data_IF_400227234816
#
_entry.id   IF_400227234816
#
_cell.length_a   1.000
_cell.length_b   1.000
_cell.length_c   1.000
_cell.angle_alpha   90.00
_cell.angle_beta   90.00
_cell.angle_gamma   90.00
#
_symmetry.space_group_name_H-M   'P 1'
#
loop_
_entity.id
_entity.type
_entity.pdbx_description
1 polymer ?
#
# COMPACT_ATOMS: atom_id res chain seq x y z
N UNK A 1 -7.47 -17.75 -2.07
CA UNK A 1 -6.11 -16.83 -1.70
C UNK A 1 -6.50 -15.20 -1.81
N UNK A 2 -7.99 -14.91 -2.60
CA UNK A 2 -8.04 -13.53 -2.14
C UNK A 2 -8.36 -13.18 -0.64
N UNK A 3 -9.13 -14.04 -0.32
CA UNK A 3 -9.74 -13.96 1.18
C UNK A 3 -8.08 -13.38 2.11
N UNK A 4 -7.10 -14.05 2.08
CA UNK A 4 -5.94 -14.24 2.63
C UNK A 4 -5.46 -13.10 2.53
N UNK A 5 -5.07 -12.36 1.28
CA UNK A 5 -4.26 -11.54 0.87
C UNK A 5 -5.13 -9.69 0.99
N UNK A 6 -6.55 -10.01 1.45
CA UNK A 6 -7.62 -8.78 1.92
C UNK A 6 -7.34 -9.23 3.25
N UNK A 7 -7.14 -9.97 3.99
CA UNK A 7 -6.73 -10.03 5.32
C UNK A 7 -5.51 -9.30 5.96
N UNK A 8 -4.75 -9.63 5.13
CA UNK A 8 -2.92 -8.95 5.26
C UNK A 8 -2.94 -7.67 5.50
N UNK A 9 -3.51 -7.28 3.87
CA UNK A 9 -3.30 -5.99 3.72
C UNK A 9 -4.52 -5.16 4.49
N UNK A 10 -5.80 -5.16 5.45
CA UNK A 10 -6.60 -4.87 6.42
C UNK A 10 -5.32 -5.02 7.65
N UNK A 11 -4.74 -6.22 7.64
CA UNK A 11 -3.99 -6.32 8.76
C UNK A 11 -2.69 -5.48 8.95
N UNK A 12 -2.43 -5.50 7.66
CA UNK A 12 -1.14 -4.26 7.84
C UNK A 12 -1.70 -3.05 7.69
N UNK A 13 -3.04 -2.55 7.19
CA UNK A 13 -3.24 -1.09 7.91
C UNK A 13 -3.55 -0.88 8.97
N UNK A 14 -4.38 -2.09 9.70
CA UNK A 14 -4.29 -1.42 11.36
C UNK A 14 -3.30 -1.53 12.01
N UNK A 15 -2.10 -2.08 11.53
CA UNK A 15 -1.11 -2.37 12.21
C UNK A 15 0.31 -1.11 11.93
N UNK A 16 -0.04 -0.45 10.47
CA UNK A 16 0.55 0.92 10.55
C UNK A 16 0.29 2.01 10.74
N UNK A 17 -1.62 2.24 11.15
CA UNK A 17 -2.25 3.28 12.26
C UNK A 17 -1.84 3.05 13.34
N UNK A 18 -1.72 1.82 14.06
CA UNK A 18 -1.28 1.65 15.56
C UNK A 18 0.05 2.11 15.20
N UNK A 19 1.03 1.80 14.64
CA UNK A 19 2.42 2.35 14.88
C UNK A 19 2.38 3.68 14.60
N UNK A 20 1.82 4.56 13.76
CA UNK A 20 1.50 5.79 13.91
C UNK A 20 1.23 6.42 15.09
N UNK A 21 -0.33 6.24 15.36
CA UNK A 21 -0.71 6.61 16.50
C UNK A 21 0.40 6.38 17.56
N UNK A 22 1.10 5.03 17.88
CA UNK A 22 2.15 5.31 18.80
C UNK A 22 2.98 6.50 18.62
N UNK A 23 3.78 6.50 17.20
CA UNK A 23 4.68 7.66 17.51
C UNK A 23 3.98 9.22 17.13
N UNK A 24 2.50 9.36 16.95
CA UNK A 24 2.05 10.44 17.27
C UNK A 24 1.95 10.52 18.38
N UNK A 25 1.67 10.21 19.57
CA UNK A 25 1.84 9.92 21.34
C UNK A 25 2.76 10.29 21.72
N UNK A 26 4.09 10.71 20.94
CA UNK A 26 5.40 10.81 21.42
C UNK A 26 6.04 11.61 20.80
N UNK A 27 5.34 12.26 19.54
CA UNK A 27 6.03 13.16 18.94
C UNK A 27 5.72 14.22 18.82
N UNK A 28 3.97 13.87 18.91
CA UNK A 28 2.70 15.33 18.65
C UNK A 28 2.65 15.75 17.15
N UNK A 29 3.55 14.92 16.31
CA UNK A 29 3.41 15.26 15.23
C UNK A 29 2.37 13.99 14.51
N UNK A 30 2.05 13.85 13.61
CA UNK A 30 1.40 12.76 12.48
C UNK A 30 2.65 12.29 11.71
N UNK A 31 3.14 11.06 11.76
CA UNK A 31 4.32 10.29 10.88
C UNK A 31 3.74 10.24 9.30
N UNK A 32 3.56 10.79 8.33
CA UNK A 32 3.47 9.76 7.13
C UNK A 32 4.44 9.01 6.34
N UNK A 33 4.03 8.00 6.17
CA UNK A 33 4.42 6.58 5.54
C UNK A 33 3.85 6.74 4.55
N UNK A 34 4.78 7.45 3.61
CA UNK A 34 4.52 6.44 1.43
C UNK A 34 5.11 5.05 1.67
N UNK A 35 4.42 4.91 -0.23
CA UNK A 35 4.91 3.74 -0.18
C UNK A 35 6.44 3.71 -0.68
N UNK A 36 7.00 4.67 -1.02
CA UNK A 36 8.31 4.32 -1.12
C UNK A 36 9.28 4.70 0.12
N UNK A 37 9.13 5.06 0.83
CA UNK A 37 9.52 4.41 2.10
C UNK A 37 9.40 2.83 2.64
N UNK A 38 8.45 1.90 2.22
CA UNK A 38 8.31 1.07 2.24
C UNK A 38 9.00 -0.04 1.08
N UNK A 39 8.68 0.35 0.06
CA UNK A 39 9.26 0.05 -1.01
C UNK A 39 11.08 -0.17 -0.88
N UNK A 40 11.22 1.40 -1.07
CA UNK A 40 12.82 1.84 -0.63
C UNK A 40 13.89 0.83 0.46
N UNK A 41 13.16 0.51 1.64
CA UNK A 41 13.34 -0.18 2.57
C UNK A 41 13.93 -1.56 3.20
N UNK A 42 12.41 -1.99 2.34
CA UNK A 42 11.96 -3.63 2.13
C UNK A 42 12.82 -4.11 0.86
N UNK A 43 12.33 -3.08 -0.53
CA UNK A 43 13.16 -4.12 -1.53
C UNK A 43 13.76 -3.60 -1.84
N UNK A 44 15.11 -2.15 -1.51
CA UNK A 44 15.78 -2.13 -2.07
C UNK A 44 15.47 -1.01 -3.63
N UNK A 45 14.26 -0.33 -3.73
CA UNK A 45 13.59 0.24 -4.79
C UNK A 45 13.71 1.60 -4.42
N UNK A 46 14.87 2.06 -5.32
CA UNK A 46 15.54 3.76 -5.37
C UNK A 46 14.83 3.89 -6.44
N UNK A 47 14.21 5.33 -6.79
CA UNK A 47 14.02 5.97 -7.58
C UNK A 47 14.72 6.55 -9.25
N UNK A 48 16.23 5.77 -8.66
CA UNK A 48 17.05 5.82 -9.85
C UNK A 48 16.78 3.95 -10.45
N UNK A 49 16.62 2.86 -9.38
CA UNK A 49 16.11 1.61 -10.64
C UNK A 49 15.07 1.90 -10.85
N UNK A 50 13.99 2.60 -10.49
CA UNK A 50 12.50 2.39 -11.83
C UNK A 50 13.32 3.66 -12.67
N UNK A 51 13.73 4.72 -12.35
CA UNK A 51 14.45 5.36 -14.20
C UNK A 51 14.94 4.61 -14.82
N UNK A 52 15.56 3.49 -14.48
CA UNK A 52 16.33 2.38 -15.17
C UNK A 52 15.72 1.46 -15.94
N UNK A 53 14.79 0.92 -15.50
CA UNK A 53 13.97 -0.59 -15.82
C UNK A 53 12.90 0.41 -16.60
N UNK A 54 12.00 0.97 -16.07
CA UNK A 54 11.28 1.67 -17.11
C UNK A 54 11.02 2.54 -17.99
N UNK A 55 10.28 3.29 -19.31
CA UNK A 55 10.38 4.31 -20.36
C UNK A 55 10.24 5.47 -18.67
N UNK A 56 10.71 6.41 -18.87
CA UNK A 56 10.75 7.63 -18.43
C UNK A 56 9.40 8.35 -17.91
N UNK A 57 8.24 7.99 -18.64
CA UNK A 57 7.04 8.21 -18.49
C UNK A 57 6.30 8.04 -17.83
N UNK A 58 6.44 6.27 -17.62
CA UNK A 58 6.23 5.35 -16.33
C UNK A 58 6.85 5.91 -15.40
N UNK A 59 8.32 5.83 -15.74
CA UNK A 59 9.01 6.04 -13.64
C UNK A 59 8.44 6.97 -13.21
N UNK A 60 8.28 8.25 -14.38
CA UNK A 60 7.97 9.63 -13.49
C UNK A 60 6.51 9.11 -12.63
N UNK A 61 5.24 8.55 -13.61
CA UNK A 61 4.52 8.29 -12.72
C UNK A 61 4.46 7.71 -11.47
N UNK A 62 4.65 6.16 -11.94
CA UNK A 62 4.77 5.46 -10.56
C UNK A 62 5.54 6.11 -9.40
N UNK A 63 7.06 6.84 -9.77
CA UNK A 63 7.77 7.56 -9.19
C UNK A 63 6.31 8.94 -8.16
N UNK A 64 5.56 9.65 -8.47
CA UNK A 64 4.60 10.50 -8.35
C UNK A 64 3.67 9.09 -6.78
N UNK A 65 3.20 8.33 -7.90
CA UNK A 65 2.05 7.61 -6.77
C UNK A 65 2.75 7.09 -5.82
N UNK A 66 3.89 6.42 -6.11
CA UNK A 66 5.24 6.27 -4.71
C UNK A 66 5.14 7.55 -3.70
N UNK A 67 5.41 8.17 -4.16
CA UNK A 67 5.59 9.43 -2.84
C UNK A 67 4.68 9.93 -2.70
N UNK A 68 3.32 10.04 -3.00
CA UNK A 68 2.37 10.53 -2.95
C UNK A 68 1.34 9.78 -2.01
N UNK A 69 1.49 8.39 -2.45
CA UNK A 69 0.19 7.62 -1.90
C UNK A 69 0.57 6.89 -0.07
N UNK A 70 -0.13 7.70 0.77
CA UNK A 70 0.17 7.09 2.10
C UNK A 70 0.03 5.39 2.03
N UNK A 71 1.07 4.66 2.66
CA UNK A 71 0.49 3.05 2.78
C UNK A 71 -0.45 2.82 3.87
N UNK A 72 -0.82 3.60 4.50
CA UNK A 72 -2.61 3.19 5.21
C UNK A 72 -3.01 3.13 4.27
N UNK A 73 -3.52 4.22 3.39
CA UNK A 73 -4.44 4.19 2.18
C UNK A 73 -4.56 3.30 1.10
N UNK A 74 -3.36 3.00 0.79
CA UNK A 74 -3.24 1.98 0.15
C UNK A 74 -3.64 0.53 0.48
N UNK A 75 -3.37 0.47 1.90
CA UNK A 75 -3.42 -0.94 2.10
C UNK A 75 -5.21 -1.26 2.78
N UNK A 76 -5.56 0.05 2.63
CA UNK A 76 -7.21 0.16 3.23
C UNK A 76 -7.70 -0.39 1.70
N UNK A 77 -7.56 0.35 0.61
CA UNK A 77 -7.75 0.16 -0.47
C UNK A 77 -7.93 -1.16 -1.34
N UNK A 78 -6.53 -1.57 -0.68
CA UNK A 78 -6.45 -2.93 -2.04
C UNK A 78 -6.88 -4.01 -0.55
N UNK A 79 -7.42 -4.46 0.18
CA UNK A 79 -7.58 -4.77 0.99
C UNK A 79 -9.74 -4.83 0.86
N UNK A 80 -10.20 -3.81 0.60
CA UNK A 80 -11.46 -3.47 0.37
C UNK A 80 -11.59 -3.99 -1.20
N UNK A 81 -10.82 -3.90 -2.26
CA UNK A 81 -10.90 -4.36 -3.92
C UNK A 81 -10.92 -6.04 -3.31
N UNK A 82 -9.80 -6.57 -2.95
CA UNK A 82 -9.60 -8.23 -2.49
C UNK A 82 -10.26 -8.73 -2.28
N UNK A 83 -11.34 -7.99 -1.20
CA UNK A 83 -12.69 -8.65 -0.53
C UNK A 83 -13.52 -8.37 -1.47
N UNK A 84 -13.66 -7.20 -2.10
CA UNK A 84 -14.90 -6.74 -2.83
C UNK A 84 -15.29 -7.99 -3.97
N UNK A 85 -13.61 -8.26 -4.81
CA UNK A 85 -13.62 -8.99 -5.49
C UNK A 85 -13.99 -10.60 -5.70
N UNK A 86 -13.36 -10.74 -4.55
CA UNK A 86 -13.72 -12.40 -3.68
C UNK A 86 -15.57 -12.34 -3.48
N UNK A 87 -16.25 -10.80 -3.12
CA UNK A 87 -17.45 -11.27 -2.95
C UNK A 87 -17.97 -11.67 -4.49
N UNK A 88 -17.61 -10.48 -5.40
CA UNK A 88 -18.47 -10.54 -6.48
C UNK A 88 -17.86 -12.13 -7.56
N UNK A 89 -17.25 -12.25 -7.73
CA UNK A 89 -16.54 -13.54 -8.01
C UNK A 89 -17.45 -15.34 -7.11
N UNK A 90 -17.97 -14.98 -5.73
CA UNK A 90 -19.00 -16.06 -4.87
C UNK A 90 -20.18 -15.66 -5.26
N UNK A 91 -20.88 -14.61 -5.73
CA UNK A 91 -22.02 -14.27 -6.36
C UNK A 91 -22.19 -14.83 -7.60
N UNK A 92 -20.60 -14.74 -8.95
CA UNK A 92 -21.20 -15.16 -9.78
C UNK A 92 -21.09 -16.75 -9.90
N UNK A 93 -20.04 -17.35 -9.35
CA UNK A 93 -19.75 -18.83 -9.21
C UNK A 93 -21.15 -19.51 -8.59
N UNK A 94 -21.92 -18.74 -8.23
CA UNK A 94 -23.27 -19.40 -7.51
C UNK A 94 -24.46 -19.40 -8.34
N UNK A 95 -24.00 -19.21 -9.71
CA UNK A 95 -25.20 -19.50 -10.81
C UNK A 95 -24.74 -20.24 -11.76
#
# INVERSE_FOLDING_TARGET
>A
MLKTLGILAWGGCLLTLAWQGAAWAITGSWPSITLLDVFGKLLGLDLLTLARQFPLDIAAKAAYVLFTTELTVFLWWAGAALLGLMFILGLLGRR
#
